data_IF_312545500068
#
_entry.id   IF_312545500068
#
_cell.length_a   1.000
_cell.length_b   1.000
_cell.length_c   1.000
_cell.angle_alpha   90.00
_cell.angle_beta   90.00
_cell.angle_gamma   90.00
#
_symmetry.space_group_name_H-M   'P 1'
#
loop_
_entity.id
_entity.type
_entity.pdbx_description
1 polymer ?
#
# COMPACT_ATOMS: atom_id res chain seq x y z
N UNK A 1 23.69 50.53 -31.64
CA UNK A 1 23.63 49.40 -32.29
C UNK A 1 23.90 47.71 -31.47
N UNK A 2 25.41 48.18 -31.06
CA UNK A 2 26.11 46.76 -30.57
C UNK A 2 25.46 46.95 -29.40
N UNK A 3 24.79 47.93 -28.25
CA UNK A 3 24.06 47.57 -26.83
C UNK A 3 22.86 46.23 -26.92
N UNK A 4 22.00 46.89 -27.98
CA UNK A 4 20.53 47.07 -28.48
C UNK A 4 20.61 45.25 -28.88
N UNK A 5 21.53 44.83 -29.69
CA UNK A 5 21.70 43.48 -30.10
C UNK A 5 22.28 42.73 -29.12
N UNK A 6 22.68 43.22 -28.07
CA UNK A 6 23.67 42.43 -27.26
C UNK A 6 22.06 42.04 -26.03
N UNK A 7 21.43 42.92 -26.00
CA UNK A 7 20.39 42.88 -24.72
C UNK A 7 19.36 42.09 -25.53
N UNK A 8 18.58 41.61 -26.84
CA UNK A 8 17.96 40.66 -27.45
C UNK A 8 19.07 39.41 -27.66
N UNK A 9 19.82 39.36 -27.16
CA UNK A 9 21.06 38.13 -27.63
C UNK A 9 20.51 37.21 -25.79
N UNK A 10 20.91 37.96 -25.12
CA UNK A 10 20.77 38.02 -23.74
C UNK A 10 18.96 37.45 -23.00
N UNK A 11 18.16 38.28 -24.18
CA UNK A 11 16.64 37.70 -23.46
C UNK A 11 16.13 37.06 -24.07
N UNK A 12 16.95 36.45 -25.62
CA UNK A 12 16.94 34.88 -26.34
C UNK A 12 17.42 33.78 -25.78
N UNK A 13 18.47 33.66 -24.80
CA UNK A 13 19.16 33.03 -24.36
C UNK A 13 18.35 32.34 -22.70
N UNK A 14 17.69 33.23 -22.12
CA UNK A 14 16.41 33.32 -21.19
C UNK A 14 15.20 32.90 -21.39
N UNK A 15 14.64 33.13 -22.39
CA UNK A 15 13.87 32.29 -23.06
C UNK A 15 14.19 31.28 -23.31
N UNK A 16 15.02 30.26 -24.03
CA UNK A 16 15.47 29.04 -24.30
C UNK A 16 16.00 28.22 -22.68
N UNK A 17 16.37 28.77 -21.52
CA UNK A 17 16.49 28.23 -20.38
C UNK A 17 14.64 27.50 -19.83
N UNK A 18 14.17 28.16 -20.49
CA UNK A 18 12.51 27.67 -20.07
C UNK A 18 11.92 26.26 -20.52
N UNK A 19 12.67 26.11 -22.00
CA UNK A 19 11.78 24.85 -22.45
C UNK A 19 12.68 23.70 -21.97
N UNK A 20 13.92 23.47 -21.63
CA UNK A 20 14.76 22.70 -21.49
C UNK A 20 14.51 22.07 -19.72
N UNK A 21 13.97 22.39 -19.44
CA UNK A 21 13.14 21.62 -17.70
C UNK A 21 12.03 21.24 -17.58
N UNK A 22 11.27 21.47 -19.04
CA UNK A 22 10.12 20.17 -18.91
C UNK A 22 9.76 19.44 -18.89
N UNK A 23 11.02 18.08 -18.88
CA UNK A 23 10.97 16.61 -18.38
C UNK A 23 11.83 16.48 -17.43
N UNK A 24 12.24 17.54 -16.16
CA UNK A 24 12.83 17.61 -15.24
C UNK A 24 12.02 16.91 -14.28
N UNK A 25 10.58 17.28 -14.05
CA UNK A 25 9.59 16.72 -13.17
C UNK A 25 8.88 15.55 -13.25
N UNK A 26 9.13 15.36 -14.39
CA UNK A 26 8.12 13.84 -15.43
C UNK A 26 8.94 12.59 -15.26
N UNK A 27 9.57 12.09 -13.97
CA UNK A 27 10.04 10.95 -14.06
C UNK A 27 9.21 9.90 -13.76
N UNK A 28 9.60 9.16 -15.15
CA UNK A 28 8.80 7.88 -14.42
C UNK A 28 9.19 6.87 -13.67
N UNK A 29 8.48 6.06 -12.90
CA UNK A 29 9.36 4.97 -11.59
C UNK A 29 10.29 4.40 -12.50
N UNK A 30 11.41 4.10 -11.99
CA UNK A 30 12.22 3.35 -12.78
C UNK A 30 12.59 1.42 -12.44
N UNK A 31 11.32 1.34 -11.42
CA UNK A 31 11.54 0.32 -10.74
C UNK A 31 10.10 -0.47 -10.65
N UNK A 32 9.04 0.55 -10.50
CA UNK A 32 7.70 0.12 -10.35
C UNK A 32 6.72 0.06 -11.64
N UNK A 33 5.71 -0.53 -11.95
CA UNK A 33 4.94 -0.06 -13.16
C UNK A 33 4.66 0.71 -12.55
N UNK A 34 3.38 2.03 -13.72
CA UNK A 34 2.37 2.65 -13.95
C UNK A 34 1.42 1.75 -13.53
N UNK A 35 0.24 2.51 -12.81
CA UNK A 35 -1.02 2.26 -12.35
C UNK A 35 -1.94 1.49 -14.12
N UNK A 36 -1.02 1.60 -14.94
CA UNK A 36 -1.99 1.77 -16.59
C UNK A 36 -1.38 0.95 -17.48
N UNK A 37 0.02 0.84 -16.57
CA UNK A 37 1.09 -0.61 -17.28
C UNK A 37 0.56 -1.38 -16.68
N UNK A 38 0.39 -1.68 -15.38
CA UNK A 38 0.36 -2.44 -14.43
C UNK A 38 -1.66 -3.46 -14.94
N UNK A 39 -2.06 -2.45 -15.67
CA UNK A 39 -3.46 -3.32 -15.85
C UNK A 39 -3.45 -3.42 -17.24
N UNK A 40 -2.75 -2.50 -18.17
CA UNK A 40 -2.59 -2.57 -19.56
C UNK A 40 -2.52 -3.98 -20.22
N UNK A 41 -2.13 -5.39 -19.87
CA UNK A 41 -2.01 -6.96 -20.44
C UNK A 41 -2.55 -7.76 -19.38
N UNK A 42 -3.39 -9.06 -19.84
CA UNK A 42 -3.58 -9.63 -18.89
C UNK A 42 -2.21 -10.50 -18.23
N UNK A 43 -1.30 -10.52 -18.64
CA UNK A 43 -0.23 -10.92 -18.22
C UNK A 43 0.28 -10.44 -16.85
N UNK A 44 -0.10 -9.37 -16.82
CA UNK A 44 0.29 -8.55 -15.50
C UNK A 44 -0.58 -8.81 -14.35
N UNK A 45 -1.67 -9.28 -14.61
CA UNK A 45 -2.46 -9.48 -13.37
C UNK A 45 -2.14 -11.16 -13.21
N UNK A 46 -1.76 -11.94 -13.41
CA UNK A 46 -1.39 -13.11 -12.59
C UNK A 46 -0.23 -12.81 -11.41
N UNK A 47 0.80 -12.00 -11.83
CA UNK A 47 1.92 -11.50 -10.76
C UNK A 47 1.04 -10.99 -9.52
N UNK A 48 -0.33 -9.95 -9.90
CA UNK A 48 -1.01 -9.52 -9.01
C UNK A 48 -1.64 -10.06 -7.87
N UNK A 49 -2.45 -11.13 -9.01
CA UNK A 49 -3.36 -12.10 -8.13
C UNK A 49 -3.01 -13.17 -6.86
N UNK A 50 -1.20 -13.66 -7.03
CA UNK A 50 -0.58 -14.57 -7.02
C UNK A 50 0.05 -13.68 -5.57
N UNK A 51 0.67 -12.14 -5.61
CA UNK A 51 0.65 -11.67 -4.33
C UNK A 51 -0.55 -10.80 -3.91
N UNK A 52 -1.48 -11.03 -3.90
CA UNK A 52 -2.70 -10.86 -3.46
C UNK A 52 -2.54 -12.30 -2.51
N UNK A 53 -2.89 -13.22 -3.22
CA UNK A 53 -3.65 -14.61 -2.10
C UNK A 53 -2.05 -14.43 -1.24
N UNK A 54 -0.37 -14.50 -1.87
CA UNK A 54 0.39 -14.15 -0.95
C UNK A 54 0.39 -13.22 0.43
N UNK A 55 -0.21 -12.48 0.11
CA UNK A 55 0.20 -11.13 1.00
C UNK A 55 -1.53 -11.76 1.80
N UNK A 56 -2.62 -12.00 1.55
CA UNK A 56 -3.75 -12.80 2.17
C UNK A 56 -2.90 -13.74 3.02
N UNK A 57 -1.94 -14.91 3.03
CA UNK A 57 -1.97 -16.15 3.66
C UNK A 57 -0.64 -15.43 4.39
N UNK A 58 0.09 -14.22 4.21
CA UNK A 58 1.28 -13.59 5.20
C UNK A 58 1.23 -12.69 6.24
N UNK A 59 0.26 -11.96 5.86
CA UNK A 59 -0.08 -10.83 6.67
C UNK A 59 -1.64 -11.23 7.28
N UNK A 60 -2.38 -12.35 7.27
CA UNK A 60 -3.66 -12.37 7.97
C UNK A 60 -4.04 -13.68 8.46
N UNK A 61 -3.18 -14.79 7.94
CA UNK A 61 -3.43 -16.25 8.36
C UNK A 61 -2.00 -16.71 8.62
N UNK A 62 -0.94 -16.38 8.91
CA UNK A 62 0.65 -16.45 9.00
C UNK A 62 0.50 -16.33 11.04
N UNK A 63 1.14 -17.95 11.45
CA UNK A 63 1.53 -17.20 12.81
C UNK A 63 0.39 -17.34 13.51
N UNK A 64 0.73 -16.62 15.14
CA UNK A 64 -0.42 -16.16 15.78
C UNK A 64 -1.50 -15.40 14.94
N UNK A 65 -1.29 -14.12 14.09
CA UNK A 65 -2.21 -13.23 13.74
C UNK A 65 -3.28 -14.12 12.91
N UNK A 66 -3.21 -15.24 12.70
CA UNK A 66 -4.52 -15.89 11.96
C UNK A 66 -5.58 -16.69 13.10
N UNK A 67 -4.84 -16.76 14.21
CA UNK A 67 -6.04 -17.10 15.37
C UNK A 67 -6.35 -16.08 16.25
N UNK A 68 -5.74 -14.74 16.24
CA UNK A 68 -5.72 -13.76 17.18
C UNK A 68 -7.28 -13.26 17.04
N UNK A 69 -8.44 -14.10 16.20
CA UNK A 69 -9.65 -13.83 16.59
C UNK A 69 -10.61 -15.06 17.19
N UNK A 70 -9.57 -15.82 17.53
CA UNK A 70 -10.15 -17.09 18.07
C UNK A 70 -9.87 -17.34 19.19
N UNK A 71 -9.20 -16.18 20.34
CA UNK A 71 -9.05 -16.08 21.51
C UNK A 71 -10.17 -15.56 22.29
N UNK A 72 -10.29 -16.12 23.39
CA UNK A 72 -11.40 -15.67 24.63
C UNK A 72 -12.09 -16.48 24.25
N UNK A 73 -12.34 -17.87 23.52
CA UNK A 73 -13.19 -18.83 23.40
C UNK A 73 -12.30 -19.71 24.25
N UNK A 74 -13.59 -20.51 24.94
CA UNK A 74 -12.98 -21.87 25.75
C UNK A 74 -12.03 -22.62 25.05
N UNK A 75 -12.22 -22.51 23.64
CA UNK A 75 -11.33 -23.63 23.14
C UNK A 75 -9.93 -23.28 22.55
N UNK A 76 -9.28 -21.97 22.90
CA UNK A 76 -8.40 -21.38 22.20
C UNK A 76 -7.68 -20.21 23.38
N UNK A 77 -6.98 -20.45 24.15
CA UNK A 77 -6.39 -19.31 25.02
C UNK A 77 -4.55 -19.00 24.40
N UNK A 78 -4.33 -17.71 24.92
CA UNK A 78 -2.85 -17.11 24.76
C UNK A 78 -2.20 -17.72 25.94
N UNK A 79 -0.54 -18.00 25.54
CA UNK A 79 0.12 -18.39 26.70
C UNK A 79 0.37 -17.34 27.99
N UNK A 80 0.30 -17.97 29.07
CA UNK A 80 -0.23 -17.52 30.24
C UNK A 80 1.10 -16.06 30.27
N UNK A 81 2.56 -16.19 30.08
CA UNK A 81 3.51 -15.22 29.92
C UNK A 81 3.12 -13.71 28.86
N UNK A 82 2.06 -13.98 28.19
CA UNK A 82 1.71 -13.20 27.10
C UNK A 82 0.14 -12.52 27.69
N UNK A 83 -0.35 -12.87 28.38
CA UNK A 83 -1.65 -12.38 28.88
C UNK A 83 -1.06 -11.46 30.08
N UNK A 84 -0.14 -11.54 30.97
CA UNK A 84 0.50 -11.33 31.60
C UNK A 84 1.64 -9.87 31.55
N UNK A 85 2.37 -9.99 30.34
CA UNK A 85 3.28 -9.07 30.40
C UNK A 85 2.14 -8.08 29.04
N UNK A 86 1.67 -8.10 28.07
CA UNK A 86 1.39 -7.45 27.09
C UNK A 86 -0.26 -7.28 27.28
N UNK A 87 -0.70 -5.91 27.62
CA UNK A 87 -2.39 -5.85 27.90
C UNK A 87 -2.88 -5.90 26.70
N UNK A 88 -2.34 -5.22 25.43
CA UNK A 88 -3.38 -5.30 24.09
C UNK A 88 -3.44 -6.98 23.67
N UNK A 89 -2.76 -7.46 24.02
CA UNK A 89 -2.87 -9.31 23.75
C UNK A 89 -3.74 -9.63 24.54
N UNK A 90 -3.26 -9.49 26.00
CA UNK A 90 -4.26 -9.89 27.28
C UNK A 90 -5.52 -9.33 27.17
N UNK A 91 -5.83 -8.41 26.75
CA UNK A 91 -7.60 -7.89 26.23
C UNK A 91 -8.17 -8.90 25.40
N UNK A 92 -7.07 -9.39 24.33
CA UNK A 92 -8.02 -10.32 23.19
C UNK A 92 -8.62 -11.62 23.81
N UNK A 93 -7.97 -11.85 24.91
CA UNK A 93 -8.02 -13.19 25.61
C UNK A 93 -9.07 -13.44 26.61
N UNK A 94 -9.53 -11.93 27.36
CA UNK A 94 -10.13 -11.67 28.52
C UNK A 94 -11.54 -10.68 28.06
N UNK A 95 -11.09 -9.99 27.09
CA UNK A 95 -12.28 -8.66 26.92
C UNK A 95 -12.21 -7.82 28.06
N UNK A 96 -11.02 -7.41 28.47
CA UNK A 96 -10.73 -6.14 29.46
C UNK A 96 -10.88 -5.30 28.82
N UNK A 97 -10.90 -4.22 30.00
CA UNK A 97 -10.66 -2.47 29.95
C UNK A 97 -9.65 -1.94 28.62
N UNK A 98 -8.32 -3.11 28.46
CA UNK A 98 -7.40 -3.15 27.12
C UNK A 98 -8.00 -3.19 25.94
N UNK A 99 -8.92 -3.44 25.49
CA UNK A 99 -9.95 -3.95 24.77
C UNK A 99 -10.44 -2.39 24.38
N UNK A 100 -9.68 -1.62 24.28
CA UNK A 100 -9.74 0.09 24.00
C UNK A 100 -9.71 0.40 22.54
N UNK A 101 -10.06 1.60 21.99
CA UNK A 101 -9.40 2.26 20.58
C UNK A 101 -8.17 2.10 20.26
N UNK A 102 -7.11 2.41 21.37
CA UNK A 102 -5.92 2.57 21.61
C UNK A 102 -5.21 1.26 21.13
N UNK A 103 -5.77 -0.19 21.36
CA UNK A 103 -5.13 -1.26 21.30
C UNK A 103 -4.10 -1.40 20.03
N UNK A 104 -3.44 -1.84 20.03
CA UNK A 104 -2.45 -2.11 18.78
C UNK A 104 -2.59 -3.33 17.82
N UNK A 105 -2.97 -4.02 18.72
CA UNK A 105 -3.04 -5.42 17.63
C UNK A 105 -4.68 -5.39 17.46
N UNK A 106 -5.41 -4.81 17.33
CA UNK A 106 -6.85 -4.37 16.97
C UNK A 106 -6.52 -4.00 15.73
N UNK A 107 -5.19 -2.54 15.46
CA UNK A 107 -5.56 -1.86 14.98
C UNK A 107 -4.95 -2.42 13.77
N UNK A 108 -3.40 -3.24 14.33
CA UNK A 108 -2.92 -4.11 13.06
C UNK A 108 -3.54 -4.55 12.42
N UNK A 109 -4.45 -5.91 13.14
CA UNK A 109 -5.74 -7.03 12.28
C UNK A 109 -6.40 -5.93 11.14
N UNK A 110 -6.79 -4.59 11.56
CA UNK A 110 -7.26 -4.21 10.38
C UNK A 110 -6.39 -3.65 9.50
N UNK A 111 -5.06 -3.17 9.60
CA UNK A 111 -4.78 -2.26 8.81
C UNK A 111 -4.33 -3.62 7.92
N UNK A 112 -4.20 -4.76 8.41
CA UNK A 112 -3.35 -5.76 7.68
C UNK A 112 -4.28 -6.61 6.50
N UNK A 113 -5.73 -6.56 7.16
CA UNK A 113 -6.62 -6.58 6.15
C UNK A 113 -6.97 -6.02 4.85
N UNK A 114 -7.10 -4.24 5.65
CA UNK A 114 -7.93 -3.23 4.49
C UNK A 114 -6.94 -3.39 3.50
N UNK A 115 -5.41 -3.62 3.49
CA UNK A 115 -4.80 -3.62 2.51
C UNK A 115 -5.27 -4.37 1.41
N UNK A 116 -5.21 -5.58 2.12
CA UNK A 116 -5.50 -6.60 0.58
C UNK A 116 -6.99 -6.00 0.19
N UNK A 117 -7.91 -5.88 0.76
CA UNK A 117 -9.20 -5.40 0.50
C UNK A 117 -9.08 -4.39 -0.32
N UNK A 118 -8.50 -3.13 -0.14
CA UNK A 118 -8.01 -2.15 -1.03
C UNK A 118 -7.84 -2.41 -2.87
N UNK A 119 -6.22 -3.52 -2.22
CA UNK A 119 -5.87 -3.94 -3.55
C UNK A 119 -6.39 -4.86 -4.09
N UNK A 120 -7.20 -5.51 -4.09
CA UNK A 120 -8.20 -6.43 -4.37
C UNK A 120 -9.35 -5.72 -5.00
N UNK A 121 -10.07 -4.67 -5.06
CA UNK A 121 -10.98 -3.78 -4.98
C UNK A 121 -10.28 -3.12 -6.67
N UNK A 122 -8.92 -1.97 -6.46
CA UNK A 122 -8.38 -1.38 -7.10
C UNK A 122 -8.49 -2.50 -8.75
N UNK A 123 -7.73 -3.97 -8.42
CA UNK A 123 -7.52 -4.90 -9.48
C UNK A 123 -8.60 -4.97 -10.33
N UNK A 124 -9.89 -5.40 -9.30
CA UNK A 124 -11.53 -5.95 -9.93
C UNK A 124 -11.67 -4.37 -10.87
N UNK A 125 -11.33 -3.01 -10.53
CA UNK A 125 -12.17 -1.78 -11.27
C UNK A 125 -11.25 -1.83 -12.47
N UNK A 126 -9.49 -2.25 -12.28
CA UNK A 126 -8.57 -1.79 -13.46
C UNK A 126 -9.21 -2.66 -14.52
N UNK A 127 -8.87 -4.03 -14.38
CA UNK A 127 -9.23 -5.17 -15.31
C UNK A 127 -10.66 -5.17 -15.91
N UNK A 128 -11.39 -4.37 -15.31
CA UNK A 128 -12.93 -4.70 -16.20
C UNK A 128 -12.92 -3.90 -17.56
N UNK A 129 -12.13 -2.97 -17.08
CA UNK A 129 -11.77 -2.14 -18.51
C UNK A 129 -10.48 -2.98 -19.58
N UNK A 130 -9.94 -3.62 -19.67
CA UNK A 130 -9.19 -4.32 -20.09
C UNK A 130 -9.97 -5.31 -21.01
N UNK A 131 -11.07 -6.02 -20.56
CA UNK A 131 -11.83 -7.14 -21.28
C UNK A 131 -13.29 -6.65 -21.88
N UNK A 132 -13.09 -4.88 -21.89
CA UNK A 132 -14.10 -5.06 -23.12
C UNK A 132 -13.47 -4.27 -24.38
N UNK A 133 -13.39 -4.95 -24.51
CA UNK A 133 -12.43 -4.78 -26.45
C UNK A 133 -12.98 -5.93 -27.37
#
# INVERSE_FOLDING_TARGET
MKSKLLSILLSFIMLLSTVSCSDFFNNDPKTALTKEEAFSKLENIEPLLTGLYTNWRNNTRRDRWGLVFQLGTDESQQGAYQVRTDPDQAAMDKYNGFLAPSNNTLTRQWDDRWKIVTAAASGSRNCKCVGIK
#
